data_IF_282673989370
#
_entry.id   IF_282673989370
#
_cell.length_a   1.000
_cell.length_b   1.000
_cell.length_c   1.000
_cell.angle_alpha   90.00
_cell.angle_beta   90.00
_cell.angle_gamma   90.00
#
_symmetry.space_group_name_H-M   'P 1'
#
loop_
_entity.id
_entity.type
_entity.pdbx_description
1 polymer ?
#
# COMPACT_ATOMS: atom_id res chain seq x y z
N UNK A 1 19.71 -10.33 -23.58
CA UNK A 1 19.52 -11.20 -22.46
C UNK A 1 18.06 -11.97 -22.40
N UNK A 2 17.68 -12.80 -22.44
CA UNK A 2 15.63 -13.00 -22.85
C UNK A 2 14.96 -12.91 -20.61
N UNK A 3 14.59 -11.85 -20.83
CA UNK A 3 13.96 -11.66 -19.46
C UNK A 3 12.95 -12.90 -18.85
N UNK A 4 13.01 -13.38 -17.65
CA UNK A 4 12.40 -14.70 -17.04
C UNK A 4 10.72 -14.41 -17.17
N UNK A 5 10.30 -15.12 -16.79
CA UNK A 5 9.05 -14.94 -16.51
C UNK A 5 8.47 -13.94 -15.45
N UNK A 6 9.23 -14.50 -14.20
CA UNK A 6 8.86 -13.32 -13.21
C UNK A 6 9.36 -11.60 -13.83
N UNK A 7 9.92 -11.40 -14.42
CA UNK A 7 10.82 -10.36 -14.64
C UNK A 7 9.76 -9.24 -15.58
N UNK A 8 8.89 -10.30 -16.64
CA UNK A 8 8.32 -9.92 -17.58
C UNK A 8 6.25 -9.55 -16.76
N UNK A 9 6.35 -10.45 -15.87
CA UNK A 9 5.21 -10.29 -15.04
C UNK A 9 4.99 -9.29 -13.81
N UNK A 10 5.85 -8.41 -13.76
CA UNK A 10 6.24 -7.70 -12.34
C UNK A 10 5.07 -6.12 -12.04
N UNK A 11 4.69 -6.64 -11.25
CA UNK A 11 3.65 -5.05 -10.84
C UNK A 11 4.31 -4.40 -10.47
N UNK A 12 5.31 -4.25 -9.86
CA UNK A 12 5.86 -3.59 -8.95
C UNK A 12 5.59 -1.94 -9.40
N UNK A 13 5.60 -1.73 -10.63
CA UNK A 13 5.32 -0.30 -11.44
C UNK A 13 3.78 0.08 -10.80
N UNK A 14 3.36 -0.84 -10.63
CA UNK A 14 1.93 -0.26 -10.65
C UNK A 14 1.02 0.10 -9.01
N UNK A 15 2.42 -0.93 -8.33
CA UNK A 15 2.91 -0.38 -6.86
C UNK A 15 3.53 0.94 -6.48
N UNK A 16 3.81 1.16 -7.48
CA UNK A 16 4.88 2.65 -7.11
C UNK A 16 4.01 3.65 -7.47
N UNK A 17 3.15 3.52 -8.84
CA UNK A 17 2.26 4.46 -9.24
C UNK A 17 0.85 4.67 -7.63
N UNK A 18 0.69 3.73 -7.26
CA UNK A 18 -0.38 3.81 -5.71
C UNK A 18 0.40 4.26 -4.61
N UNK A 19 1.66 4.21 -4.49
CA UNK A 19 2.36 4.49 -3.27
C UNK A 19 2.70 5.98 -3.73
N UNK A 20 2.80 6.71 -4.89
CA UNK A 20 3.05 8.01 -5.05
C UNK A 20 1.46 9.14 -4.67
N UNK A 21 0.09 8.62 -4.43
CA UNK A 21 -0.68 9.08 -3.43
C UNK A 21 -0.49 9.44 -2.20
N UNK A 22 0.77 8.95 -1.66
CA UNK A 22 1.64 8.50 -0.53
C UNK A 22 2.49 9.21 -0.42
N UNK A 23 3.13 10.08 -1.55
CA UNK A 23 4.79 10.56 -1.50
C UNK A 23 4.53 11.90 -0.25
N UNK A 24 5.43 12.01 0.15
CA UNK A 24 6.09 12.90 1.08
C UNK A 24 7.35 13.78 0.60
N UNK A 25 7.39 15.08 0.83
CA UNK A 25 8.60 15.57 0.52
C UNK A 25 9.17 16.27 1.88
N UNK A 26 10.02 15.39 2.20
CA UNK A 26 11.07 15.77 3.55
C UNK A 26 12.14 15.78 3.45
N UNK A 27 12.69 17.16 3.87
CA UNK A 27 13.51 17.76 3.86
C UNK A 27 15.35 17.09 4.18
N UNK A 28 16.21 17.27 3.85
CA UNK A 28 17.29 16.96 3.90
C UNK A 28 17.78 17.15 5.29
N UNK A 29 19.21 16.65 5.81
CA UNK A 29 19.68 16.88 7.16
C UNK A 29 20.09 18.41 7.18
N UNK A 30 20.24 19.73 6.30
CA UNK A 30 20.64 20.49 5.66
C UNK A 30 19.39 21.27 5.86
N UNK A 31 18.27 20.96 6.20
CA UNK A 31 16.92 21.72 5.73
C UNK A 31 16.59 22.25 4.54
N UNK A 32 17.72 21.83 3.34
CA UNK A 32 17.72 22.97 2.15
C UNK A 32 17.07 22.17 0.61
N UNK A 33 17.53 20.62 1.11
CA UNK A 33 16.90 19.78 -0.61
C UNK A 33 15.54 19.13 -0.04
N UNK A 34 15.08 19.24 -0.96
CA UNK A 34 13.76 18.30 -0.74
C UNK A 34 13.92 16.67 -1.28
N UNK A 35 14.00 15.41 -0.86
CA UNK A 35 13.84 14.55 -0.68
C UNK A 35 12.50 13.66 -0.75
N UNK A 36 11.81 12.87 -1.70
CA UNK A 36 10.44 12.52 -2.03
C UNK A 36 10.86 11.06 -1.14
N UNK A 37 9.52 11.05 -0.70
CA UNK A 37 9.52 9.48 0.09
C UNK A 37 7.99 9.38 0.03
N UNK A 38 7.44 7.88 0.16
CA UNK A 38 6.37 7.31 0.49
C UNK A 38 6.26 6.93 1.49
N UNK A 39 4.97 7.78 2.40
CA UNK A 39 4.98 7.20 3.82
C UNK A 39 3.67 6.20 3.92
N UNK A 40 3.74 5.22 4.37
CA UNK A 40 2.48 4.68 4.72
C UNK A 40 2.29 4.24 6.01
N UNK A 41 1.93 3.14 6.46
CA UNK A 41 1.03 2.83 7.76
C UNK A 41 1.22 1.41 7.82
N UNK A 42 2.01 1.00 8.93
CA UNK A 42 2.33 -0.82 9.27
C UNK A 42 1.64 -0.57 10.89
N UNK A 43 0.79 -1.90 10.65
CA UNK A 43 0.36 -2.52 12.16
C UNK A 43 1.52 -3.56 12.82
N UNK A 44 1.75 -3.41 13.91
CA UNK A 44 2.39 -4.38 14.88
C UNK A 44 2.81 -4.78 16.22
N UNK A 45 2.47 -5.79 16.98
CA UNK A 45 2.45 -6.06 17.85
C UNK A 45 3.89 -5.51 18.17
N UNK A 46 3.82 -4.66 19.23
CA UNK A 46 5.27 -4.58 20.00
C UNK A 46 4.47 -3.74 21.43
N UNK A 47 5.26 -3.63 22.65
CA UNK A 47 5.43 -2.75 23.89
C UNK A 47 5.16 -1.58 23.64
N UNK A 48 4.46 -0.61 23.83
CA UNK A 48 4.72 0.87 23.96
C UNK A 48 5.89 1.19 24.78
N UNK A 49 6.25 0.84 25.75
CA UNK A 49 7.28 1.21 26.82
C UNK A 49 8.68 0.49 26.28
N UNK A 50 8.80 0.22 25.28
CA UNK A 50 9.67 -0.74 24.42
C UNK A 50 10.36 0.23 23.21
N UNK A 51 8.99 0.86 22.37
CA UNK A 51 9.36 1.37 21.63
C UNK A 51 9.77 2.94 21.89
N UNK A 52 9.26 3.36 23.03
CA UNK A 52 9.46 4.56 23.43
C UNK A 52 10.72 4.34 23.55
N UNK A 53 11.58 3.82 24.88
CA UNK A 53 13.04 3.29 25.32
C UNK A 53 13.91 3.32 24.10
N UNK A 54 13.55 2.89 22.65
CA UNK A 54 13.97 2.39 21.40
C UNK A 54 14.80 4.00 20.64
N UNK A 55 13.64 4.52 20.74
CA UNK A 55 13.36 6.06 19.89
C UNK A 55 13.96 7.09 20.37
N UNK A 56 13.86 7.23 22.20
CA UNK A 56 14.41 8.27 22.72
C UNK A 56 15.62 7.51 24.03
N UNK A 57 16.40 6.97 23.23
CA UNK A 57 17.43 5.93 23.75
C UNK A 57 18.88 7.22 24.34
N UNK A 58 19.09 8.16 24.07
CA UNK A 58 19.99 9.07 23.90
C UNK A 58 19.24 10.36 24.53
N UNK A 59 18.30 10.28 25.25
CA UNK A 59 17.89 11.41 25.91
C UNK A 59 17.31 10.79 27.46
N UNK A 60 16.39 9.63 27.50
CA UNK A 60 16.26 9.10 28.62
C UNK A 60 17.25 8.53 29.88
N UNK A 61 16.97 9.87 30.40
CA UNK A 61 17.82 8.92 31.97
C UNK A 61 16.79 8.63 32.94
N UNK A 62 17.67 7.61 34.04
CA UNK A 62 17.27 6.91 34.84
C UNK A 62 15.46 7.05 35.83
N UNK A 63 15.77 8.61 35.99
CA UNK A 63 14.17 9.11 36.50
C UNK A 63 13.09 9.04 35.26
N UNK A 64 13.58 9.09 34.02
CA UNK A 64 12.39 9.42 32.97
C UNK A 64 12.22 7.60 32.25
N UNK A 65 12.95 6.70 33.14
CA UNK A 65 12.79 5.42 31.89
C UNK A 65 12.20 4.89 33.27
N UNK A 66 12.44 4.92 34.47
CA UNK A 66 11.29 4.46 35.71
C UNK A 66 9.76 5.05 35.45
N UNK A 67 9.97 6.47 34.99
CA UNK A 67 8.32 6.92 34.94
C UNK A 67 7.79 6.29 33.82
N UNK A 68 8.52 6.31 32.70
CA UNK A 68 7.70 5.37 31.71
C UNK A 68 7.07 3.97 31.63
N UNK A 69 8.38 3.37 32.67
CA UNK A 69 7.76 1.61 32.96
C UNK A 69 6.78 1.99 33.95
N UNK A 70 5.99 2.94 35.07
CA UNK A 70 5.06 2.85 35.59
C UNK A 70 3.81 3.74 34.30
N UNK A 71 4.00 4.39 34.06
CA UNK A 71 3.00 5.19 32.83
C UNK A 71 2.42 4.33 31.45
N UNK A 72 3.74 3.63 30.90
CA UNK A 72 3.72 3.00 29.70
C UNK A 72 3.83 1.52 29.74
N UNK A 73 3.66 0.94 31.07
CA UNK A 73 3.89 -0.50 31.12
C UNK A 73 2.51 -0.71 30.63
N UNK A 74 2.58 -2.11 30.19
CA UNK A 74 1.44 -2.72 29.61
C UNK A 74 1.56 -3.85 28.39
N UNK A 75 0.64 -4.66 28.28
CA UNK A 75 0.58 -5.98 27.00
C UNK A 75 1.44 -5.00 25.95
N UNK A 76 1.38 -6.61 25.37
CA UNK A 76 2.01 -6.65 23.54
C UNK A 76 0.62 -6.61 23.05
N UNK A 77 0.61 -4.57 22.83
CA UNK A 77 -0.78 -4.84 21.91
C UNK A 77 -0.20 -4.32 20.32
N UNK A 78 -1.13 -4.17 19.74
CA UNK A 78 -1.03 -3.89 17.90
C UNK A 78 -0.64 -2.27 18.24
N UNK A 79 0.37 -2.54 17.64
CA UNK A 79 1.05 -0.33 17.71
C UNK A 79 0.92 -0.17 16.10
N UNK A 80 0.51 1.29 15.79
CA UNK A 80 0.58 1.51 14.43
C UNK A 80 2.25 2.52 14.27
N UNK A 81 2.46 1.90 12.94
CA UNK A 81 4.14 2.84 12.71
C UNK A 81 3.93 3.39 11.37
N UNK A 82 4.26 4.69 11.62
CA UNK A 82 4.75 5.43 9.76
C UNK A 82 5.98 4.97 9.51
N UNK A 83 5.73 4.15 8.56
CA UNK A 83 7.44 3.66 7.32
C UNK A 83 7.04 4.47 6.29
N UNK A 84 8.48 5.25 6.15
CA UNK A 84 9.58 5.78 5.37
C UNK A 84 10.04 4.81 3.82
N UNK A 85 9.76 4.84 3.05
CA UNK A 85 10.32 4.34 1.79
C UNK A 85 10.72 5.25 1.27
N UNK A 86 12.18 5.16 0.30
CA UNK A 86 12.69 6.13 -0.53
C UNK A 86 12.34 5.89 -1.64
N UNK A 87 12.15 6.44 -2.67
CA UNK A 87 11.84 6.02 -3.80
C UNK A 87 12.69 4.84 -4.77
N UNK A 88 13.39 4.30 -4.16
CA UNK A 88 13.49 2.94 -4.90
C UNK A 88 13.08 1.94 -4.30
N UNK A 89 11.77 2.34 -3.57
CA UNK A 89 10.97 1.07 -2.89
C UNK A 89 12.09 0.63 -1.20
N UNK A 90 12.55 1.12 -0.82
CA UNK A 90 13.59 0.53 0.47
C UNK A 90 12.62 1.10 1.32
N UNK A 91 12.43 0.46 1.99
CA UNK A 91 12.56 0.84 3.78
C UNK A 91 13.53 1.00 4.23
N UNK A 92 13.33 2.31 4.92
CA UNK A 92 14.03 3.71 5.58
C UNK A 92 14.35 4.12 6.90
N UNK A 93 13.10 4.06 7.37
CA UNK A 93 12.99 4.66 8.50
C UNK A 93 11.40 4.29 9.13
N UNK A 94 11.33 3.97 10.29
CA UNK A 94 9.94 3.57 10.86
C UNK A 94 9.84 4.51 12.47
N UNK A 95 8.88 4.79 12.68
CA UNK A 95 8.51 5.31 14.01
C UNK A 95 7.11 4.88 14.38
N UNK A 96 6.76 4.97 15.42
CA UNK A 96 5.58 4.70 16.53
C UNK A 96 4.67 5.82 15.91
N UNK A 97 3.61 5.82 15.52
CA UNK A 97 2.18 7.39 15.54
C UNK A 97 2.31 7.87 16.75
N UNK A 98 2.18 7.15 17.96
CA UNK A 98 1.68 7.70 19.09
C UNK A 98 2.60 8.84 19.74
N UNK A 99 3.76 8.68 18.95
CA UNK A 99 4.84 10.32 19.60
C UNK A 99 5.35 10.73 18.36
N UNK A 100 5.31 10.48 17.31
CA UNK A 100 5.21 10.94 15.87
C UNK A 100 4.45 10.99 14.93
N UNK A 101 4.57 12.16 14.39
CA UNK A 101 4.10 12.49 12.91
C UNK A 101 4.32 13.34 12.43
N UNK A 102 4.15 13.30 10.55
CA UNK A 102 4.43 14.31 9.64
C UNK A 102 3.82 15.82 10.64
N UNK A 103 5.35 16.88 10.55
CA UNK A 103 5.13 18.42 10.76
C UNK A 103 3.83 18.89 9.58
N UNK A 104 3.21 19.71 10.48
CA UNK A 104 2.03 20.73 9.72
C UNK A 104 2.28 20.75 8.22
N UNK A 105 3.71 21.15 7.66
CA UNK A 105 4.05 21.57 6.23
C UNK A 105 4.26 19.81 5.05
N UNK A 106 4.29 18.71 6.18
CA UNK A 106 5.15 17.49 5.98
C UNK A 106 6.67 17.61 5.07
N UNK A 107 7.19 18.07 5.86
CA UNK A 107 8.68 18.38 5.21
C UNK A 107 9.80 17.55 6.36
N UNK A 108 9.04 17.15 7.14
CA UNK A 108 9.59 16.40 8.78
C UNK A 108 8.98 15.85 9.68
N UNK A 109 9.38 14.92 9.86
CA UNK A 109 8.81 13.60 11.30
C UNK A 109 9.31 14.82 12.36
N UNK A 110 7.97 15.66 12.87
CA UNK A 110 7.71 16.06 14.58
C UNK A 110 7.41 14.86 15.84
N UNK A 111 8.95 15.05 15.88
CA UNK A 111 8.52 13.72 17.45
C UNK A 111 7.98 14.66 18.75
N UNK A 112 7.30 14.39 19.61
CA UNK A 112 6.58 14.74 20.58
C UNK A 112 8.11 14.84 21.69
N UNK A 113 8.21 15.47 22.67
CA UNK A 113 9.18 15.52 23.28
C UNK A 113 9.03 14.65 24.02
N UNK A 114 10.01 13.70 25.06
CA UNK A 114 9.74 12.80 25.80
C UNK A 114 9.09 12.59 26.98
N UNK A 115 9.77 14.07 27.96
CA UNK A 115 8.79 14.99 28.88
C UNK A 115 7.28 15.46 28.82
N UNK A 116 7.17 15.32 27.70
CA UNK A 116 5.77 15.81 27.03
C UNK A 116 5.08 15.06 27.03
N UNK A 117 5.17 13.82 26.06
CA UNK A 117 4.62 12.78 25.93
C UNK A 117 4.05 11.61 27.21
N UNK A 118 5.05 11.73 27.97
CA UNK A 118 5.27 11.13 29.16
C UNK A 118 3.85 12.06 30.17
N UNK A 119 3.76 12.85 30.54
CA UNK A 119 2.89 13.88 30.84
C UNK A 119 1.93 14.17 30.61
N UNK A 120 1.68 13.85 28.85
CA UNK A 120 0.20 13.69 28.10
C UNK A 120 -0.25 12.20 28.51
N UNK A 121 0.66 10.99 28.68
CA UNK A 121 0.13 9.84 29.10
C UNK A 121 -0.47 9.98 30.40
N UNK A 122 0.09 10.58 31.84
CA UNK A 122 0.16 10.34 32.92
C UNK A 122 -1.50 11.48 33.26
N UNK A 123 -1.60 12.05 32.61
CA UNK A 123 -2.86 12.58 32.83
C UNK A 123 -3.99 11.92 32.55
N UNK A 124 -3.87 10.98 32.01
CA UNK A 124 -5.27 9.95 31.26
C UNK A 124 -5.22 8.88 32.23
N UNK A 125 -4.16 8.39 33.60
CA UNK A 125 -4.08 7.59 34.39
C UNK A 125 -4.08 8.01 35.45
N UNK A 126 -4.64 7.37 36.18
CA UNK A 126 -4.79 7.13 37.90
C UNK A 126 -3.39 6.53 38.05
N UNK A 127 -2.88 7.26 38.48
CA UNK A 127 -1.06 7.53 39.23
C UNK A 127 -1.27 6.92 40.45
N UNK A 128 -2.50 7.17 41.01
CA UNK A 128 -2.25 6.62 43.04
C UNK A 128 -2.30 4.97 43.06
N UNK A 129 -2.45 4.27 42.18
CA UNK A 129 -2.19 2.58 42.55
C UNK A 129 -0.60 2.60 42.30
N UNK A 130 -0.26 2.46 43.41
CA UNK A 130 0.90 1.67 43.65
C UNK A 130 1.23 0.08 43.68
N UNK A 131 1.24 -0.01 42.30
CA UNK A 131 1.89 -1.47 41.72
C UNK A 131 2.95 -2.19 42.63
N UNK A 132 2.81 -3.06 43.44
CA UNK A 132 3.99 -3.77 44.21
C UNK A 132 5.11 -3.80 43.03
N UNK A 133 5.85 -3.50 43.03
CA UNK A 133 7.38 -4.26 42.05
C UNK A 133 7.69 -6.08 41.79
N UNK A 134 6.80 -5.81 41.34
CA UNK A 134 7.01 -7.80 41.17
C UNK A 134 8.56 -7.83 40.50
N UNK A 135 9.26 -8.20 41.30
CA UNK A 135 10.70 -8.25 40.22
C UNK A 135 10.94 -9.55 39.81
N UNK A 136 9.99 -9.78 38.15
CA UNK A 136 10.02 -10.26 37.50
C UNK A 136 10.41 -9.95 36.35
N UNK A 137 11.89 -10.24 35.48
CA UNK A 137 12.56 -10.52 34.58
C UNK A 137 11.44 -10.55 33.36
N UNK A 138 11.88 -9.62 32.44
CA UNK A 138 11.00 -9.28 30.90
C UNK A 138 11.39 -10.70 30.38
N UNK A 139 10.28 -11.30 29.73
CA UNK A 139 10.22 -12.77 29.34
C UNK A 139 10.86 -12.22 28.04
N UNK A 140 12.55 -12.32 27.71
CA UNK A 140 13.04 -12.37 26.64
C UNK A 140 12.53 -13.95 26.23
N UNK A 141 11.63 -14.27 25.43
CA UNK A 141 11.10 -15.27 24.51
C UNK A 141 10.06 -14.83 23.79
N UNK A 142 10.03 -15.30 22.67
CA UNK A 142 9.01 -14.50 21.57
C UNK A 142 8.39 -15.86 20.91
N UNK A 143 7.58 -15.75 21.61
CA UNK A 143 6.39 -16.66 21.82
C UNK A 143 5.32 -15.94 21.06
N UNK A 144 6.15 -15.48 19.18
CA UNK A 144 4.83 -15.48 18.45
C UNK A 144 3.47 -16.13 17.78
N UNK A 145 2.87 -16.15 18.06
CA UNK A 145 1.35 -17.89 17.37
C UNK A 145 1.38 -16.96 16.40
N UNK A 146 2.08 -18.51 14.95
CA UNK A 146 1.94 -17.99 13.81
C UNK A 146 0.33 -18.18 13.48
N UNK A 147 -0.59 -18.38 14.05
CA UNK A 147 -1.83 -18.43 13.65
C UNK A 147 -2.30 -16.87 13.32
N UNK A 148 -2.03 -16.29 12.16
CA UNK A 148 -2.93 -15.24 11.92
C UNK A 148 -2.42 -15.05 9.81
N UNK A 149 -3.63 -15.88 9.56
CA UNK A 149 -3.59 -15.45 7.88
C UNK A 149 -4.55 -14.08 7.94
N UNK A 150 -3.96 -13.09 8.65
CA UNK A 150 -5.14 -12.17 8.53
C UNK A 150 -4.37 -10.90 9.21
N UNK A 151 -3.85 -10.03 7.81
CA UNK A 151 -3.77 -8.30 7.83
C UNK A 151 -2.20 -7.92 8.53
N UNK A 152 -1.52 -8.26 7.85
CA UNK A 152 -0.57 -7.08 7.76
C UNK A 152 -0.58 -6.45 6.72
N UNK A 153 -1.68 -5.78 6.88
CA UNK A 153 -2.07 -4.97 5.73
C UNK A 153 -1.46 -3.35 5.70
N UNK A 154 -1.04 -2.75 4.99
CA UNK A 154 -0.73 -1.73 5.25
C UNK A 154 -1.93 -0.92 5.90
N UNK A 155 -2.50 -0.26 6.49
CA UNK A 155 -3.67 -0.07 6.60
C UNK A 155 -3.57 1.63 6.57
N UNK A 156 -4.47 2.03 5.50
CA UNK A 156 -3.82 3.72 5.13
C UNK A 156 -4.95 4.32 5.53
N UNK A 157 -4.13 5.21 6.73
CA UNK A 157 -5.07 6.67 7.44
C UNK A 157 -3.71 7.58 7.54
N UNK A 158 -3.43 8.18 6.36
CA UNK A 158 -2.34 9.30 6.79
C UNK A 158 -3.30 10.60 7.24
N UNK A 159 -3.84 10.55 9.09
CA UNK A 159 -4.11 11.58 9.34
C UNK A 159 -3.47 12.75 9.21
N UNK A 160 -3.43 13.13 8.04
CA UNK A 160 -2.78 14.69 7.78
C UNK A 160 -3.96 15.17 6.77
N UNK A 161 -5.12 15.99 6.80
CA UNK A 161 -6.17 17.00 6.32
C UNK A 161 -5.25 16.76 4.57
N UNK A 162 -6.27 16.20 4.16
CA UNK A 162 -5.98 16.46 2.46
C UNK A 162 -6.83 17.43 2.29
N UNK A 163 -6.44 18.74 2.82
CA UNK A 163 -6.68 20.03 1.51
C UNK A 163 -6.27 20.12 -0.20
N UNK A 164 -7.70 20.13 -0.32
CA UNK A 164 -7.34 20.52 -1.51
C UNK A 164 -6.51 20.09 -2.98
N UNK A 165 -7.18 19.71 -3.99
CA UNK A 165 -6.45 19.39 -5.80
C UNK A 165 -5.19 20.41 -5.54
N UNK A 166 -3.80 20.19 -5.39
CA UNK A 166 -3.26 20.74 -5.75
C UNK A 166 -2.35 20.23 -7.18
N UNK A 167 -3.64 20.57 -8.63
CA UNK A 167 -2.78 20.30 -9.40
C UNK A 167 -1.30 20.37 -9.45
N UNK A 168 -0.28 19.19 -10.31
CA UNK A 168 1.29 19.24 -9.85
C UNK A 168 1.69 20.45 -10.98
N UNK A 169 1.77 21.43 -10.14
CA UNK A 169 2.19 22.50 -11.31
C UNK A 169 3.31 22.03 -11.91
N UNK A 170 3.57 21.44 -12.81
CA UNK A 170 5.05 21.05 -13.97
C UNK A 170 5.65 22.66 -13.87
N UNK A 171 6.76 22.39 -12.29
CA UNK A 171 8.13 22.55 -13.10
C UNK A 171 8.77 21.26 -13.35
N UNK A 172 9.08 21.03 -13.84
CA UNK A 172 10.54 20.04 -14.46
C UNK A 172 11.26 20.54 -14.60
N UNK A 173 11.79 20.51 -13.31
CA UNK A 173 13.35 20.86 -12.73
C UNK A 173 13.77 19.05 -12.84
N UNK A 174 14.96 18.94 -13.97
CA UNK A 174 15.61 18.19 -14.38
C UNK A 174 16.21 17.51 -12.55
N UNK A 175 15.24 16.70 -12.31
CA UNK A 175 16.07 16.07 -10.54
C UNK A 175 16.86 15.09 -11.11
N UNK A 176 17.99 16.09 -10.87
CA UNK A 176 19.69 15.67 -10.27
C UNK A 176 19.39 14.32 -9.47
N UNK A 177 19.55 13.43 -9.49
CA UNK A 177 19.58 12.07 -8.56
C UNK A 177 20.28 12.62 -7.38
N UNK A 178 19.48 13.41 -6.53
CA UNK A 178 19.92 13.62 -5.51
C UNK A 178 20.72 12.72 -4.36
N UNK A 179 21.70 12.71 -4.29
CA UNK A 179 22.63 11.74 -3.15
C UNK A 179 21.87 12.30 -1.52
N UNK A 180 21.20 13.35 -1.63
CA UNK A 180 20.82 13.70 0.15
C UNK A 180 20.20 12.55 0.64
N UNK A 181 20.30 12.79 1.33
CA UNK A 181 19.88 11.78 2.74
C UNK A 181 19.38 12.67 3.56
N UNK A 182 18.38 12.03 4.21
CA UNK A 182 17.17 12.55 5.35
C UNK A 182 17.80 12.17 6.44
N UNK A 183 18.27 12.91 7.41
CA UNK A 183 18.49 12.23 9.10
C UNK A 183 17.57 12.61 10.06
N UNK A 184 17.43 11.36 10.88
CA UNK A 184 15.96 11.40 11.58
C UNK A 184 16.64 11.88 13.08
N UNK A 185 15.89 12.66 13.97
CA UNK A 185 16.33 13.51 15.28
C UNK A 185 16.62 12.06 16.37
N UNK A 186 15.52 10.87 16.09
CA UNK A 186 15.60 10.13 16.75
C UNK A 186 15.73 8.39 16.25
N UNK A 187 15.83 7.37 17.35
CA UNK A 187 16.16 6.14 16.73
C UNK A 187 15.46 5.40 15.77
N UNK A 188 15.53 5.15 14.56
CA UNK A 188 14.72 4.21 13.59
C UNK A 188 13.98 3.25 14.32
N UNK A 189 12.67 2.49 14.64
CA UNK A 189 12.15 1.97 14.63
C UNK A 189 11.60 0.28 13.56
N UNK A 190 12.58 0.60 12.64
CA UNK A 190 12.80 -0.15 11.60
C UNK A 190 12.85 -1.89 11.72
N UNK A 191 13.40 -2.13 12.93
CA UNK A 191 13.66 -2.93 13.63
C UNK A 191 12.61 -4.09 13.68
N UNK A 192 11.53 -3.36 14.27
CA UNK A 192 10.00 -3.92 14.65
C UNK A 192 9.52 -4.26 13.26
N UNK A 193 9.25 -3.74 12.31
CA UNK A 193 8.76 -3.83 11.15
C UNK A 193 9.69 -5.19 10.12
N UNK A 194 11.08 -5.05 10.46
CA UNK A 194 11.98 -6.20 10.13
C UNK A 194 11.56 -7.60 10.61
N UNK A 195 11.50 -7.63 12.19
CA UNK A 195 11.17 -9.00 12.96
C UNK A 195 9.61 -9.26 12.65
N UNK A 196 8.62 -7.94 12.11
CA UNK A 196 7.55 -8.60 11.94
C UNK A 196 7.31 -9.33 10.45
N UNK A 197 8.01 -8.92 9.64
CA UNK A 197 8.16 -9.54 8.35
C UNK A 197 8.99 -10.59 8.18
N UNK A 198 10.14 -10.70 9.35
CA UNK A 198 10.97 -11.47 9.29
C UNK A 198 10.33 -13.46 9.28
N UNK A 199 9.29 -12.83 9.95
CA UNK A 199 8.45 -14.81 10.09
C UNK A 199 7.98 -14.99 8.11
N UNK A 200 7.48 -14.23 7.75
CA UNK A 200 7.11 -14.67 6.06
C UNK A 200 8.34 -14.79 5.05
N UNK A 201 9.53 -15.54 5.63
CA UNK A 201 10.52 -15.70 4.80
C UNK A 201 10.06 -16.97 3.51
N UNK A 202 10.83 -16.88 2.79
CA UNK A 202 10.17 -17.86 1.59
C UNK A 202 11.82 -18.24 0.47
N UNK A 203 11.80 -18.87 0.31
CA UNK A 203 12.80 -19.46 -0.46
C UNK A 203 12.35 -19.19 -2.22
N UNK A 204 13.01 -18.82 -3.00
CA UNK A 204 12.30 -18.54 -4.08
C UNK A 204 13.34 -18.43 -5.30
N UNK A 205 13.36 -19.46 -6.30
CA UNK A 205 14.12 -19.57 -7.32
C UNK A 205 13.82 -18.53 -8.44
N UNK A 206 14.30 -17.58 -8.50
CA UNK A 206 14.74 -16.63 -9.60
C UNK A 206 15.21 -17.21 -10.86
N UNK A 207 14.54 -17.74 -11.68
CA UNK A 207 15.50 -18.26 -12.66
C UNK A 207 16.08 -19.16 -13.29
N UNK A 208 16.27 -20.25 -12.33
CA UNK A 208 16.78 -21.73 -12.38
C UNK A 208 18.02 -22.17 -11.67
N UNK A 209 18.82 -21.06 -11.07
CA UNK A 209 20.43 -21.29 -10.40
C UNK A 209 20.67 -21.13 -9.36
N UNK A 210 19.55 -19.84 -8.66
CA UNK A 210 20.08 -19.63 -7.50
C UNK A 210 18.85 -19.20 -6.57
N UNK A 211 18.47 -20.47 -5.99
CA UNK A 211 17.24 -20.15 -4.85
C UNK A 211 17.86 -19.00 -3.89
N UNK A 212 16.95 -18.32 -3.65
CA UNK A 212 17.04 -16.78 -2.94
C UNK A 212 16.10 -16.51 -1.43
N UNK A 213 17.10 -16.67 -0.69
CA UNK A 213 15.90 -15.87 0.54
C UNK A 213 15.27 -14.60 0.79
N UNK A 214 13.52 -14.35 0.26
CA UNK A 214 12.92 -13.72 0.34
C UNK A 214 12.05 -13.40 1.39
N UNK A 215 11.28 -12.27 1.40
CA UNK A 215 10.48 -12.24 2.39
C UNK A 215 9.01 -11.87 1.69
N UNK A 216 7.90 -13.00 1.85
CA UNK A 216 6.39 -12.41 1.16
C UNK A 216 5.66 -12.13 2.01
N UNK A 217 4.96 -10.37 1.44
CA UNK A 217 4.13 -10.13 2.01
C UNK A 217 2.57 -9.52 1.12
N UNK A 218 1.52 -9.62 1.98
CA UNK A 218 0.18 -9.36 1.52
C UNK A 218 -0.02 -8.18 1.75
N UNK A 219 -0.48 -7.07 0.39
CA UNK A 219 -0.55 -5.61 0.65
C UNK A 219 -2.14 -5.93 0.36
N UNK A 220 -2.65 -4.42 0.30
CA UNK A 220 -3.97 -4.28 -0.77
C UNK A 220 -4.10 -3.14 -0.57
N UNK A 221 -4.75 -3.03 -2.39
CA UNK A 221 -4.17 -1.22 -3.42
C UNK A 221 -5.50 -1.25 -3.95
N UNK A 222 -5.90 -0.32 -4.22
CA UNK A 222 -7.22 0.04 -4.78
C UNK A 222 -6.47 0.39 -6.48
N UNK A 223 -6.72 -0.85 -7.41
CA UNK A 223 -6.24 -0.37 -8.82
C UNK A 223 -7.25 -1.38 -9.64
N UNK A 224 -7.11 -1.22 -11.02
CA UNK A 224 -8.00 -1.58 -11.96
C UNK A 224 -7.47 -2.85 -11.97
N UNK A 225 -8.44 -4.28 -11.88
CA UNK A 225 -8.03 -5.87 -11.98
C UNK A 225 -7.84 -6.12 -13.56
N UNK A 226 -8.61 -5.03 -14.30
CA UNK A 226 -7.92 -5.49 -15.63
C UNK A 226 -6.75 -4.88 -16.05
N UNK A 227 -6.31 -3.85 -15.88
CA UNK A 227 -5.08 -3.23 -15.97
C UNK A 227 -3.91 -4.27 -15.59
N UNK A 228 -4.36 -4.42 -14.11
CA UNK A 228 -3.34 -5.79 -13.70
C UNK A 228 -3.25 -6.73 -14.72
N UNK A 229 -4.32 -7.12 -14.81
CA UNK A 229 -4.09 -8.36 -15.99
C UNK A 229 -3.40 -8.02 -16.81
N UNK A 230 -4.10 -7.06 -17.99
CA UNK A 230 -3.38 -6.99 -18.92
C UNK A 230 -1.57 -6.84 -18.97
N UNK A 231 -1.19 -6.07 -17.91
CA UNK A 231 0.04 -6.11 -17.35
C UNK A 231 0.70 -7.41 -17.42
N UNK A 232 0.19 -8.32 -16.53
CA UNK A 232 0.89 -9.67 -16.09
C UNK A 232 0.50 -10.86 -17.14
N UNK A 233 -0.09 -10.60 -18.23
CA UNK A 233 -0.47 -11.43 -19.55
C UNK A 233 0.27 -10.56 -20.64
N UNK A 234 1.00 -9.73 -20.62
CA UNK A 234 1.17 -8.84 -21.73
C UNK A 234 1.91 -9.85 -22.73
N UNK A 235 1.51 -9.41 -24.20
CA UNK A 235 1.76 -10.58 -25.31
C UNK A 235 1.31 -11.77 -25.49
N UNK A 236 0.40 -12.06 -24.00
CA UNK A 236 -0.34 -13.54 -24.41
C UNK A 236 -2.08 -13.15 -24.49
N UNK A 237 -2.15 -11.73 -24.29
CA UNK A 237 -3.74 -11.28 -24.58
C UNK A 237 -4.10 -10.85 -26.21
N UNK A 238 -4.59 -11.71 -26.88
CA UNK A 238 -5.29 -11.25 -27.96
C UNK A 238 -6.47 -10.50 -27.74
N UNK A 239 -6.86 -10.20 -28.98
CA UNK A 239 -8.10 -9.28 -29.33
C UNK A 239 -9.25 -9.79 -28.54
N UNK A 240 -9.31 -11.12 -28.98
CA UNK A 240 -10.42 -11.52 -27.73
C UNK A 240 -10.67 -11.57 -26.31
N UNK A 241 -9.51 -12.11 -26.44
CA UNK A 241 -9.05 -12.11 -24.20
C UNK A 241 -9.05 -10.72 -24.06
N UNK A 242 -8.83 -9.87 -24.65
CA UNK A 242 -9.21 -8.40 -23.95
C UNK A 242 -10.40 -8.38 -23.89
N UNK A 243 -11.31 -8.63 -25.03
CA UNK A 243 -12.63 -8.38 -25.05
C UNK A 243 -13.38 -8.82 -24.01
N UNK A 244 -12.97 -9.96 -23.43
CA UNK A 244 -13.96 -11.07 -22.44
C UNK A 244 -13.11 -10.54 -21.54
N UNK A 245 -12.05 -9.99 -21.22
CA UNK A 245 -11.07 -9.95 -19.92
C UNK A 245 -11.89 -7.77 -19.63
N UNK A 246 -12.16 -7.28 -20.27
CA UNK A 246 -13.04 -6.00 -20.11
C UNK A 246 -13.96 -6.41 -19.72
N UNK A 247 -14.73 -7.27 -20.18
CA UNK A 247 -16.48 -7.60 -19.82
C UNK A 247 -16.14 -8.56 -18.63
N UNK A 248 -15.36 -9.06 -18.32
CA UNK A 248 -15.70 -9.93 -16.72
C UNK A 248 -14.77 -9.05 -15.64
N UNK A 249 -13.65 -8.55 -15.89
CA UNK A 249 -12.94 -7.56 -15.27
C UNK A 249 -13.08 -6.40 -14.68
N UNK A 250 -13.55 -5.78 -15.64
CA UNK A 250 -14.08 -4.42 -15.94
C UNK A 250 -12.80 -3.28 -15.48
N UNK A 251 -13.56 -1.67 -15.66
CA UNK A 251 -12.29 -0.95 -15.86
C UNK A 251 -12.15 -0.28 -14.45
N UNK A 252 -13.09 -0.90 -13.71
CA UNK A 252 -12.86 -0.35 -11.99
C UNK A 252 -12.28 0.34 -11.27
N UNK A 253 -11.30 0.62 -10.35
CA UNK A 253 -11.01 0.52 -9.37
C UNK A 253 -11.50 -0.04 -8.47
N UNK A 254 -10.73 -1.44 -8.27
CA UNK A 254 -11.20 -1.58 -6.81
C UNK A 254 -10.49 -2.85 -5.88
N UNK A 255 -10.37 -2.87 -4.52
CA UNK A 255 -9.63 -3.54 -4.13
C UNK A 255 -8.65 -4.70 -4.21
N UNK A 256 -7.66 -4.85 -4.61
CA UNK A 256 -7.16 -5.71 -5.13
C UNK A 256 -6.27 -6.27 -3.63
N UNK A 257 -5.69 -7.68 -3.94
CA UNK A 257 -4.61 -8.53 -2.75
C UNK A 257 -3.19 -8.37 -3.55
N UNK A 258 -2.47 -8.16 -3.66
CA UNK A 258 -0.91 -8.08 -3.92
C UNK A 258 0.22 -9.19 -3.44
N UNK A 259 0.53 -9.84 -3.70
CA UNK A 259 2.11 -10.54 -2.99
C UNK A 259 2.97 -9.63 -3.23
N UNK A 260 4.28 -9.04 -2.41
CA UNK A 260 5.37 -8.37 -2.40
C UNK A 260 6.67 -9.47 -2.06
N UNK A 261 7.47 -9.42 -2.75
CA UNK A 261 8.66 -10.34 -2.44
C UNK A 261 9.63 -8.98 -1.87
N UNK A 262 9.88 -8.46 -1.10
CA UNK A 262 11.45 -7.95 -0.23
C UNK A 262 12.54 -8.66 0.15
N UNK A 263 13.52 -8.04 -0.35
CA UNK A 263 15.05 -8.72 0.18
C UNK A 263 14.78 -8.55 1.99
N UNK A 264 16.06 -9.35 2.36
CA UNK A 264 16.38 -9.09 3.64
C UNK A 264 16.62 -8.05 4.22
N UNK A 265 17.28 -6.96 3.53
CA UNK A 265 17.31 -5.63 3.35
C UNK A 265 15.67 -4.64 3.37
N UNK A 266 14.87 -5.83 3.45
CA UNK A 266 13.41 -4.51 3.39
C UNK A 266 13.63 -4.10 2.17
N UNK A 267 13.84 -4.37 1.09
CA UNK A 267 13.73 -3.47 -0.44
C UNK A 267 12.91 -4.45 -1.26
N UNK A 268 11.45 -3.56 -1.85
CA UNK A 268 10.55 -4.66 -2.95
C UNK A 268 11.79 -4.67 -4.12
N UNK A 269 11.47 -5.91 -4.50
CA UNK A 269 11.85 -6.65 -5.77
C UNK A 269 10.94 -6.48 -7.10
N UNK A 270 9.68 -7.00 -6.37
CA UNK A 270 8.47 -8.08 -7.14
C UNK A 270 7.50 -7.43 -6.79
N UNK A 271 6.29 -7.68 -7.52
CA UNK A 271 4.83 -8.37 -6.95
C UNK A 271 4.00 -8.97 -7.92
N UNK A 272 3.24 -9.19 -7.47
CA UNK A 272 2.13 -9.92 -8.04
C UNK A 272 1.07 -9.86 -7.76
N UNK A 273 -0.39 -9.86 -8.47
CA UNK A 273 -1.77 -9.83 -7.95
C UNK A 273 -2.10 -11.13 -7.61
N UNK A 274 -2.30 -11.41 -6.59
CA UNK A 274 -3.02 -12.45 -5.91
C UNK A 274 -4.37 -13.56 -6.41
N UNK A 275 -4.76 -12.83 -7.30
CA UNK A 275 -5.96 -13.01 -7.97
C UNK A 275 -5.72 -14.21 -9.32
N UNK A 276 -3.75 -13.53 -10.00
CA UNK A 276 -3.45 -13.88 -11.13
C UNK A 276 -2.01 -15.05 -10.82
N UNK A 277 -1.49 -15.11 -9.66
CA UNK A 277 -0.65 -15.51 -9.16
C UNK A 277 -0.65 -16.25 -7.75
N UNK A 278 0.20 -17.09 -7.35
CA UNK A 278 0.76 -17.66 -6.02
C UNK A 278 1.86 -18.01 -5.86
N UNK A 279 2.32 -18.48 -4.54
CA UNK A 279 3.68 -18.55 -4.45
C UNK A 279 3.27 -19.97 -4.02
N UNK A 280 4.00 -20.64 -4.74
CA UNK A 280 4.21 -22.39 -4.89
C UNK A 280 5.41 -22.78 -3.64
N UNK A 281 4.86 -23.57 -2.84
CA UNK A 281 6.42 -23.68 -1.28
C UNK A 281 6.75 -25.36 -2.04
N UNK A 282 6.15 -25.97 -2.82
CA UNK A 282 7.03 -27.01 -2.93
C UNK A 282 7.62 -26.62 -4.56
N UNK A 283 7.15 -26.25 -5.59
CA UNK A 283 8.42 -25.44 -6.33
C UNK A 283 9.04 -24.50 -6.31
N UNK A 284 8.97 -23.67 -4.72
CA UNK A 284 9.58 -22.39 -4.62
C UNK A 284 9.84 -21.50 -5.30
N UNK A 285 8.78 -21.02 -6.32
CA UNK A 285 8.05 -20.54 -7.68
C UNK A 285 6.87 -19.68 -7.46
N UNK A 286 6.72 -18.62 -7.99
CA UNK A 286 5.45 -18.08 -8.15
C UNK A 286 5.04 -18.41 -9.51
N UNK A 287 3.81 -19.46 -9.48
CA UNK A 287 2.95 -20.12 -10.39
C UNK A 287 1.90 -19.00 -10.53
N UNK A 288 1.64 -18.31 -12.07
CA UNK A 288 0.90 -17.50 -12.40
C UNK A 288 -0.63 -18.71 -12.99
N UNK A 289 -1.32 -18.58 -12.96
CA UNK A 289 -2.54 -18.80 -13.58
C UNK A 289 -2.94 -18.46 -14.77
N UNK A 290 -2.70 -19.81 -16.06
CA UNK A 290 -3.35 -19.49 -17.47
C UNK A 290 -4.23 -18.47 -17.58
N UNK A 291 -4.39 -17.70 -18.72
CA UNK A 291 -5.05 -16.50 -19.22
C UNK A 291 -6.23 -17.03 -18.92
N UNK A 292 -6.81 -18.55 -19.66
CA UNK A 292 -7.98 -19.03 -19.58
C UNK A 292 -8.64 -19.24 -18.88
N UNK A 293 -7.42 -19.88 -17.77
CA UNK A 293 -8.10 -20.46 -16.13
C UNK A 293 -8.62 -18.82 -15.59
N UNK A 294 -8.02 -17.87 -15.54
CA UNK A 294 -8.16 -16.45 -15.10
C UNK A 294 -9.82 -16.14 -15.71
N UNK A 295 -9.95 -15.70 -16.79
CA UNK A 295 -11.25 -15.90 -17.30
C UNK A 295 -12.32 -16.49 -17.31
N UNK A 296 -12.14 -17.46 -17.15
CA UNK A 296 -13.12 -18.91 -16.60
C UNK A 296 -13.24 -18.72 -15.09
N UNK A 297 -12.60 -18.32 -14.70
CA UNK A 297 -12.63 -18.47 -13.12
C UNK A 297 -13.59 -17.99 -12.61
N UNK A 298 -13.54 -16.82 -13.13
CA UNK A 298 -14.87 -15.54 -12.90
C UNK A 298 -16.12 -15.60 -13.70
N UNK A 299 -16.05 -16.43 -14.57
CA UNK A 299 -17.67 -16.70 -15.00
C UNK A 299 -18.43 -17.52 -14.08
N UNK A 300 -18.03 -18.38 -13.43
CA UNK A 300 -18.68 -19.01 -12.36
C UNK A 300 -19.38 -17.92 -11.45
N UNK A 301 -19.15 -16.56 -11.29
CA UNK A 301 -20.09 -15.78 -10.42
C UNK A 301 -20.59 -14.90 -11.69
N UNK A 302 -20.56 -15.09 -12.78
CA UNK A 302 -21.41 -14.09 -13.92
C UNK A 302 -22.37 -14.74 -14.32
N UNK A 303 -23.62 -15.02 -13.68
CA UNK A 303 -25.08 -15.43 -14.28
C UNK A 303 -25.64 -14.49 -15.71
N UNK A 304 -24.65 -15.22 -16.92
CA UNK A 304 -24.76 -15.12 -18.11
C UNK A 304 -26.25 -14.97 -18.78
N UNK A 305 -27.37 -15.92 -17.93
CA UNK A 305 -28.45 -16.05 -18.00
C UNK A 305 -29.43 -14.75 -18.19
N UNK A 306 -29.02 -13.71 -17.22
CA UNK A 306 -29.78 -12.72 -17.40
C UNK A 306 -29.39 -11.25 -18.06
N UNK A 307 -28.58 -11.47 -19.07
CA UNK A 307 -28.58 -10.52 -20.53
C UNK A 307 -30.25 -10.68 -21.22
N UNK A 308 -30.87 -9.60 -20.43
CA UNK A 308 -32.61 -9.54 -20.83
C UNK A 308 -31.82 -8.82 -22.58
N UNK A 309 -32.47 -8.81 -23.74
CA UNK A 309 -32.13 -8.30 -25.40
C UNK A 309 -32.30 -6.87 -25.22
N UNK A 310 -31.88 -5.76 -25.24
CA UNK A 310 -32.24 -4.46 -25.48
C UNK A 310 -33.07 -4.57 -26.21
N UNK A 311 -34.30 -3.76 -25.67
CA UNK A 311 -35.32 -3.60 -26.63
C UNK A 311 -34.67 -2.80 -28.48
N UNK A 312 -35.53 -3.55 -29.45
CA UNK A 312 -34.82 -2.35 -30.43
C UNK A 312 -35.07 -1.01 -30.40
N UNK A 313 -34.42 -0.07 -30.71
CA UNK A 313 -34.53 1.26 -30.91
C UNK A 313 -36.20 0.88 -31.58
N UNK A 314 -37.10 1.66 -31.32
CA UNK A 314 -38.18 2.26 -32.17
C UNK A 314 -37.58 2.73 -33.59
N UNK A 315 -37.85 2.51 -34.95
CA UNK A 315 -37.90 3.44 -36.33
C UNK A 315 -38.59 5.11 -35.60
N UNK A 316 -37.57 5.62 -35.82
CA UNK A 316 -38.19 7.42 -36.07
C UNK A 316 -38.78 7.76 -36.91
N UNK A 317 -39.71 8.61 -36.35
CA UNK A 317 -40.83 9.28 -37.67
C UNK A 317 -40.08 9.48 -38.47
N UNK A 318 -40.24 9.23 -39.98
CA UNK A 318 -39.62 10.44 -40.95
C UNK A 318 -39.66 11.82 -41.11
N UNK A 319 -39.04 12.86 -41.03
CA UNK A 319 -39.22 14.43 -41.06
C UNK A 319 -40.73 14.48 -42.27
N UNK A 320 -41.57 14.88 -41.99
CA UNK A 320 -42.54 15.36 -42.93
C UNK A 320 -42.24 16.57 -43.99
N UNK A 321 -41.70 16.69 -44.73
CA UNK A 321 -41.46 17.52 -45.93
C UNK A 321 -42.73 18.50 -46.05
N UNK A 322 -41.70 20.12 -46.08
CA UNK A 322 -43.20 21.29 -46.32
C UNK A 322 -44.29 20.95 -47.48
N UNK A 323 -45.13 21.36 -47.17
CA UNK A 323 -45.97 21.35 -47.51
C UNK A 323 -46.06 22.59 -48.52
N UNK A 324 -45.78 22.38 -50.12
CA UNK A 324 -45.95 24.18 -50.99
C UNK A 324 -47.12 24.22 -51.64
N UNK A 325 -47.72 24.91 -50.31
CA UNK A 325 -49.39 25.32 -51.38
C UNK A 325 -49.04 25.92 -52.94
N UNK A 326 -49.97 25.34 -53.48
CA UNK A 326 -50.18 26.19 -55.20
C UNK A 326 -51.16 26.38 -55.12
N UNK A 327 -51.30 27.57 -55.43
CA UNK A 327 -52.90 27.53 -55.99
C UNK A 327 -53.06 27.38 -57.67
N UNK A 328 -53.68 26.82 -58.11
CA UNK A 328 -54.36 26.87 -59.21
C UNK A 328 -55.85 27.37 -60.01
N UNK A 329 -56.02 28.49 -60.44
CA UNK A 329 -57.17 28.64 -61.03
C UNK A 329 -58.03 27.79 -62.17
N UNK A 330 -59.07 27.15 -61.92
CA UNK A 330 -59.88 26.78 -62.95
C UNK A 330 -61.31 26.72 -62.77
N UNK A 331 -62.02 27.08 -63.29
CA UNK A 331 -63.19 27.19 -62.91
C UNK A 331 -64.44 26.22 -63.48
N UNK A 332 -65.40 25.95 -63.44
CA UNK A 332 -66.69 25.45 -64.06
C UNK A 332 -67.49 26.16 -63.73
N UNK A 333 -68.36 26.42 -65.50
CA UNK A 333 -70.00 26.80 -65.83
C UNK A 333 -70.89 26.67 -64.99
N UNK A 334 -71.67 27.80 -64.59
CA UNK A 334 -72.88 27.65 -64.93
C UNK A 334 -73.25 28.48 -65.83
#
# INVERSE_FOLDING_TARGET
MKQTEIQKRNLIATLEDCLKEHQVDLKDSKGTDVVPMYLIEVNAKSWLLKDFLDTYKSEINDFKRKLADKILRGDNVTQKYGVLLNTNLKYSFAFNRDFADLDKNRGKIEFKDAEEYLLEKSANEDLSQDVEADDNTFPVDLDFDPGFRGGTGIVYSITGKRSGQNKPKTKKKTQKKSTAVVSFDKASLLNRVDKLYSKNKVKLNLSGSKIKSMILIEVKYKTSKLDDFMKTYEGDVDEFKEKIARKMLGDKKIVNTYGILLTPSLQMKYAFNTAFAKYDKESESIVYTPVEEVLLGETKQVDLSKEKPKPRPRPRPRPQSPTVFRYSLQGKKQ
#
